data_IF_489894077642
#
_entry.id   IF_489894077642
#
_cell.length_a   1.000
_cell.length_b   1.000
_cell.length_c   1.000
_cell.angle_alpha   90.00
_cell.angle_beta   90.00
_cell.angle_gamma   90.00
#
_symmetry.space_group_name_H-M   'P 1'
#
loop_
_entity.id
_entity.type
_entity.pdbx_description
1 polymer ?
#
# COMPACT_ATOMS: atom_id res chain seq x y z
N UNK A 1 -10.77 2.43 -3.75
CA UNK A 1 -9.87 2.10 -3.93
C UNK A 1 -8.33 2.16 -3.61
N UNK A 2 -7.84 1.33 -3.58
CA UNK A 2 -6.48 1.96 -2.18
C UNK A 2 -5.47 1.86 -3.72
N UNK A 3 -4.57 2.83 -3.29
CA UNK A 3 -3.32 2.93 -3.58
C UNK A 3 -1.90 2.07 -2.86
N UNK A 4 -0.75 1.60 -3.15
CA UNK A 4 -0.34 0.74 -2.33
C UNK A 4 1.24 0.66 -3.25
N UNK A 5 2.26 0.29 -2.71
CA UNK A 5 3.78 -0.53 -3.62
C UNK A 5 2.97 -2.24 -3.66
N UNK A 6 3.46 -2.23 -5.35
CA UNK A 6 3.08 -4.16 -5.24
C UNK A 6 3.37 -4.84 -4.24
N UNK A 7 4.90 -4.27 -3.96
CA UNK A 7 5.26 -5.24 -2.95
C UNK A 7 4.75 -5.74 -1.77
N UNK A 8 4.09 -4.65 -1.44
CA UNK A 8 2.92 -4.80 0.53
C UNK A 8 1.10 -5.55 -0.38
N UNK A 9 1.09 -5.22 -1.20
CA UNK A 9 -0.33 -6.05 -1.67
C UNK A 9 -0.42 -7.50 -0.93
N UNK A 10 0.45 -8.46 -0.79
CA UNK A 10 0.19 -9.39 0.17
C UNK A 10 0.09 -9.15 1.79
N UNK A 11 0.65 -8.26 2.16
CA UNK A 11 0.33 -7.84 3.52
C UNK A 11 -1.08 -7.28 3.96
N UNK A 12 -1.67 -6.01 2.80
CA UNK A 12 -2.49 -5.82 2.43
C UNK A 12 -3.60 -6.54 2.09
N UNK A 13 -3.53 -7.69 1.50
CA UNK A 13 -4.55 -8.73 1.52
C UNK A 13 -4.92 -9.35 2.88
N UNK A 14 -4.47 -9.51 3.50
CA UNK A 14 -3.90 -10.51 4.48
C UNK A 14 -4.35 -9.72 5.94
N UNK A 15 -4.54 -8.27 5.78
CA UNK A 15 -5.11 -7.06 7.18
C UNK A 15 -6.81 -6.97 6.70
N UNK A 16 -6.89 -7.01 5.02
CA UNK A 16 -8.03 -6.74 5.03
C UNK A 16 -8.71 -8.00 5.31
N UNK A 17 -8.43 -9.15 4.75
CA UNK A 17 -9.20 -10.31 5.34
C UNK A 17 -9.30 -10.69 6.53
N UNK A 18 -7.83 -10.12 8.13
CA UNK A 18 -8.51 -10.14 8.79
C UNK A 18 -9.23 -9.38 9.48
N UNK A 19 -10.01 -8.16 9.02
CA UNK A 19 -11.21 -7.26 9.71
C UNK A 19 -12.06 -7.13 8.34
N UNK A 20 -12.21 -7.84 7.39
CA UNK A 20 -13.18 -7.58 6.89
C UNK A 20 -14.34 -8.74 7.38
N UNK A 21 -15.75 -8.23 6.48
CA UNK A 21 -16.83 -8.83 7.30
C UNK A 21 -17.44 -10.09 7.02
N UNK A 22 -17.05 -10.11 5.62
CA UNK A 22 -17.30 -11.16 4.80
C UNK A 22 -15.96 -12.59 4.64
N UNK A 23 -16.45 -14.26 5.06
CA UNK A 23 -15.94 -15.03 4.92
C UNK A 23 -14.71 -15.02 3.52
N UNK A 24 -14.93 -14.78 2.66
CA UNK A 24 -14.43 -14.07 1.29
C UNK A 24 -14.25 -13.15 1.23
N UNK A 25 -13.15 -12.19 1.62
CA UNK A 25 -13.28 -11.01 0.65
C UNK A 25 -12.62 -11.13 -0.44
N UNK A 26 -12.90 -9.96 -1.05
CA UNK A 26 -12.47 -9.43 -2.71
C UNK A 26 -11.11 -8.38 -2.52
N UNK A 27 -9.92 -8.64 -2.89
CA UNK A 27 -9.29 -8.09 -3.37
C UNK A 27 -8.21 -8.37 -4.58
N UNK A 28 -8.41 -7.49 -5.47
CA UNK A 28 -8.22 -7.70 -6.30
C UNK A 28 -6.92 -6.44 -6.98
N UNK A 29 -5.56 -6.98 -7.66
CA UNK A 29 -4.55 -5.78 -8.21
C UNK A 29 -4.49 -5.66 -8.67
N UNK A 30 -4.38 -4.23 -9.25
CA UNK A 30 -3.92 -4.24 -11.11
C UNK A 30 -2.49 -3.46 -11.19
N UNK A 31 -1.43 -3.74 -11.76
CA UNK A 31 -0.41 -2.96 -11.86
C UNK A 31 -0.38 -1.56 -12.69
N UNK A 32 0.14 -0.45 -11.78
CA UNK A 32 0.24 0.43 -12.61
C UNK A 32 1.04 0.71 -13.43
N UNK A 33 1.31 0.79 -14.82
CA UNK A 33 2.42 0.98 -15.54
C UNK A 33 2.98 2.07 -15.65
N UNK A 34 2.21 3.26 -16.07
CA UNK A 34 2.77 4.34 -15.94
C UNK A 34 1.85 5.63 -15.32
N UNK A 35 2.40 6.70 -14.90
CA UNK A 35 1.67 7.44 -14.08
C UNK A 35 2.21 8.67 -13.83
N UNK A 36 1.95 10.10 -13.22
CA UNK A 36 2.71 11.25 -12.66
C UNK A 36 3.80 10.66 -11.68
N UNK A 37 4.82 11.31 -12.19
CA UNK A 37 6.24 10.43 -11.30
C UNK A 37 6.26 11.31 -10.10
N UNK A 38 6.34 12.39 -9.90
CA UNK A 38 5.71 12.89 -7.95
C UNK A 38 4.86 12.57 -7.18
N UNK A 39 3.32 11.87 -8.02
CA UNK A 39 2.71 11.39 -6.83
C UNK A 39 2.96 9.74 -7.16
N UNK A 40 3.54 9.11 -7.73
CA UNK A 40 4.10 7.57 -7.71
C UNK A 40 5.57 7.65 -6.70
N UNK A 41 6.25 8.72 -6.60
CA UNK A 41 6.99 8.46 -5.40
C UNK A 41 6.57 8.82 -4.24
N UNK A 42 5.60 9.79 -4.04
CA UNK A 42 4.93 10.13 -2.84
C UNK A 42 4.41 8.24 -2.59
N UNK A 43 3.33 8.24 -3.09
CA UNK A 43 3.15 6.64 -2.84
C UNK A 43 4.14 5.89 -1.90
N UNK A 44 5.02 5.83 -2.70
CA UNK A 44 6.30 4.98 -2.29
C UNK A 44 6.84 5.08 -0.75
N UNK A 45 6.73 6.74 -0.84
CA UNK A 45 7.49 7.23 0.32
C UNK A 45 6.94 7.09 1.70
N UNK A 46 5.13 7.04 1.26
CA UNK A 46 4.44 7.49 2.52
C UNK A 46 3.56 5.57 3.25
N UNK A 47 4.34 4.55 2.25
CA UNK A 47 3.97 3.66 2.45
C UNK A 47 5.38 2.36 2.30
N UNK A 48 6.58 2.53 2.79
CA UNK A 48 7.92 2.48 2.76
C UNK A 48 7.68 1.77 4.45
N UNK A 49 8.36 1.08 4.72
CA UNK A 49 8.67 0.32 5.74
C UNK A 49 9.62 1.75 6.71
N UNK A 50 9.47 2.01 7.77
CA UNK A 50 10.50 3.01 8.68
C UNK A 50 11.04 2.02 9.72
N UNK A 51 12.35 1.55 8.56
CA UNK A 51 13.99 0.82 9.39
C UNK A 51 13.81 2.13 10.20
N UNK A 52 13.94 1.67 11.77
CA UNK A 52 14.11 3.34 12.89
C UNK A 52 15.24 4.03 12.22
N UNK A 53 15.08 5.48 12.01
CA UNK A 53 15.86 6.29 12.87
C UNK A 53 14.87 7.91 12.62
N UNK A 54 14.47 8.37 13.19
CA UNK A 54 13.66 9.46 13.82
C UNK A 54 13.45 10.67 13.05
N UNK A 55 12.91 10.88 12.19
CA UNK A 55 12.58 12.25 11.88
C UNK A 55 11.35 12.45 11.47
N UNK A 56 10.84 13.45 12.50
CA UNK A 56 9.59 14.10 12.51
C UNK A 56 9.44 14.65 11.44
N UNK A 57 8.37 14.65 10.44
CA UNK A 57 8.25 16.04 9.41
C UNK A 57 7.42 17.09 10.14
N UNK A 58 7.83 18.25 9.41
CA UNK A 58 7.01 19.40 10.24
C UNK A 58 5.98 19.64 10.06
#
# INVERSE_FOLDING_TARGET
MIKTQSSLVPALTEFVRSVHPYEVAEVIALPVEQGNPPYLHWVHQVTESVSGSGKALP
#
